data_IF_167078846067
#
_entry.id   IF_167078846067
#
_cell.length_a   1.000
_cell.length_b   1.000
_cell.length_c   1.000
_cell.angle_alpha   90.00
_cell.angle_beta   90.00
_cell.angle_gamma   90.00
#
_symmetry.space_group_name_H-M   'P 1'
#
loop_
_entity.id
_entity.type
_entity.pdbx_description
1 polymer ?
#
# COMPACT_ATOMS: atom_id res chain seq x y z
N UNK A 1 -17.70 55.41 -30.99
CA UNK A 1 -17.02 54.65 -30.69
C UNK A 1 -16.84 53.58 -32.03
N UNK A 2 -15.31 52.60 -32.38
CA UNK A 2 -15.50 51.99 -33.55
C UNK A 2 -15.44 50.27 -32.47
N UNK A 3 -16.37 48.93 -33.25
CA UNK A 3 -15.81 47.93 -32.37
C UNK A 3 -14.78 47.58 -33.22
N UNK A 4 -13.85 47.13 -32.84
CA UNK A 4 -12.49 46.30 -33.60
C UNK A 4 -13.28 44.98 -34.30
N UNK A 5 -13.04 45.38 -35.81
CA UNK A 5 -13.19 44.19 -36.75
C UNK A 5 -12.17 42.94 -36.50
N UNK A 6 -12.67 41.69 -35.33
CA UNK A 6 -12.02 40.66 -35.54
C UNK A 6 -12.22 39.55 -36.81
N UNK A 7 -11.21 39.44 -37.46
CA UNK A 7 -11.64 38.82 -38.77
C UNK A 7 -12.03 37.58 -38.27
N UNK A 8 -12.72 36.52 -38.81
CA UNK A 8 -12.70 35.12 -38.65
C UNK A 8 -11.75 34.08 -38.13
N UNK A 9 -10.71 34.45 -38.66
CA UNK A 9 -9.35 33.36 -38.50
C UNK A 9 -8.93 33.56 -37.32
N UNK A 10 -9.02 34.73 -36.81
CA UNK A 10 -8.45 35.11 -35.40
C UNK A 10 -9.40 34.52 -34.22
N UNK A 11 -10.54 34.70 -34.48
CA UNK A 11 -11.42 34.44 -33.92
C UNK A 11 -11.79 32.35 -33.44
N UNK A 12 -11.30 31.81 -34.42
CA UNK A 12 -10.86 30.29 -34.27
C UNK A 12 -9.67 30.12 -33.78
N UNK A 13 -8.54 30.50 -33.82
CA UNK A 13 -7.58 30.48 -32.42
C UNK A 13 -7.51 30.68 -31.54
N UNK A 14 -8.37 31.97 -31.05
CA UNK A 14 -8.46 31.99 -30.04
C UNK A 14 -9.09 31.34 -29.16
N UNK A 15 -10.64 30.45 -29.64
CA UNK A 15 -11.36 29.60 -29.16
C UNK A 15 -10.74 28.00 -28.92
N UNK A 16 -9.83 28.03 -29.96
CA UNK A 16 -8.57 26.65 -29.89
C UNK A 16 -7.96 26.71 -28.60
N UNK A 17 -7.37 27.89 -28.70
CA UNK A 17 -6.29 27.88 -27.40
C UNK A 17 -6.90 28.32 -25.85
N UNK A 18 -8.32 28.81 -26.10
CA UNK A 18 -9.03 28.67 -24.54
C UNK A 18 -9.72 27.51 -24.59
N UNK A 19 -9.82 26.16 -25.17
CA UNK A 19 -10.04 24.88 -25.09
C UNK A 19 -8.96 24.54 -24.72
N UNK A 20 -7.27 24.66 -25.04
CA UNK A 20 -6.20 24.12 -25.01
C UNK A 20 -5.67 24.22 -23.76
N UNK A 21 -5.85 25.61 -23.17
CA UNK A 21 -5.81 25.84 -21.79
C UNK A 21 -7.05 25.15 -20.85
N UNK A 22 -8.16 25.46 -21.18
CA UNK A 22 -9.13 24.81 -20.36
C UNK A 22 -8.98 23.04 -20.39
N UNK A 23 -8.80 22.67 -21.18
CA UNK A 23 -8.20 21.54 -20.68
C UNK A 23 -6.96 20.89 -19.72
N UNK A 24 -5.51 21.61 -20.54
CA UNK A 24 -4.81 22.13 -19.83
C UNK A 24 -4.90 21.97 -18.09
N UNK A 25 -5.76 23.06 -17.35
CA UNK A 25 -6.34 23.39 -16.27
C UNK A 25 -6.48 21.99 -15.59
N UNK A 26 -7.58 21.59 -16.19
CA UNK A 26 -8.50 20.52 -15.97
C UNK A 26 -8.03 19.44 -15.34
N UNK A 27 -6.51 19.10 -16.43
CA UNK A 27 -5.53 18.10 -16.18
C UNK A 27 -4.94 18.44 -15.17
N UNK A 28 -4.82 19.70 -14.94
CA UNK A 28 -4.09 20.13 -13.37
C UNK A 28 -4.70 19.69 -12.49
N UNK A 29 -5.51 20.25 -12.79
CA UNK A 29 -6.90 20.31 -11.13
C UNK A 29 -6.98 18.47 -11.41
N UNK A 30 -7.30 17.69 -11.75
CA UNK A 30 -7.50 16.29 -12.09
C UNK A 30 -6.26 15.51 -11.60
N UNK A 31 -4.63 16.30 -11.21
CA UNK A 31 -3.75 16.46 -10.66
C UNK A 31 -3.49 16.65 -9.09
N UNK A 32 -4.25 17.88 -8.94
CA UNK A 32 -4.37 17.97 -7.47
C UNK A 32 -5.44 17.23 -6.74
N UNK A 33 -6.34 17.06 -7.36
CA UNK A 33 -7.00 16.22 -6.31
C UNK A 33 -7.26 14.90 -5.81
N UNK A 34 -5.65 14.33 -5.97
CA UNK A 34 -4.83 13.31 -5.68
C UNK A 34 -4.14 13.35 -4.34
N UNK A 35 -3.95 14.80 -3.91
CA UNK A 35 -2.84 14.94 -2.93
C UNK A 35 -4.25 16.20 -1.79
N UNK A 36 -4.80 15.82 -1.29
CA UNK A 36 -5.48 16.87 -0.19
C UNK A 36 -6.31 16.12 0.92
N UNK A 37 -5.80 15.37 2.16
CA UNK A 37 -6.24 14.50 2.97
C UNK A 37 -6.46 15.57 3.89
N UNK A 38 -8.24 15.21 4.65
CA UNK A 38 -8.32 16.08 5.76
C UNK A 38 -7.38 16.19 6.93
N UNK A 39 -7.13 17.13 7.87
CA UNK A 39 -6.74 16.87 8.77
C UNK A 39 -7.79 16.48 10.22
N UNK A 40 -7.21 15.44 10.74
CA UNK A 40 -7.63 15.93 12.39
C UNK A 40 -7.92 14.39 13.28
N UNK A 41 -7.23 14.05 13.82
CA UNK A 41 -6.66 13.29 15.54
C UNK A 41 -6.98 12.22 15.45
N UNK A 42 -5.71 11.81 16.31
CA UNK A 42 -5.11 10.38 17.13
C UNK A 42 -6.94 9.50 17.34
N UNK A 43 -6.25 8.53 17.22
CA UNK A 43 -6.64 6.69 17.74
C UNK A 43 -5.80 5.84 16.93
N UNK A 44 -4.83 5.84 17.38
CA UNK A 44 -4.22 4.46 16.68
C UNK A 44 -4.71 3.13 16.60
N UNK A 45 -5.34 2.70 15.39
CA UNK A 45 -6.27 1.78 15.48
C UNK A 45 -5.87 1.97 13.99
N UNK A 46 -5.70 0.59 13.52
CA UNK A 46 -5.36 0.38 11.87
C UNK A 46 -7.03 0.03 11.43
N UNK A 47 -7.65 1.15 11.75
CA UNK A 47 -8.85 1.19 10.80
C UNK A 47 -8.52 1.71 9.93
N UNK A 48 -8.61 0.94 8.61
CA UNK A 48 -8.73 1.92 7.62
C UNK A 48 -10.17 1.86 7.16
N UNK A 49 -10.85 3.05 7.83
CA UNK A 49 -12.40 3.54 8.11
C UNK A 49 -12.65 4.40 6.45
N UNK A 50 -12.02 4.26 5.92
CA UNK A 50 -12.01 5.05 4.05
C UNK A 50 -12.49 4.27 2.76
N UNK A 51 -11.88 3.05 3.22
CA UNK A 51 -12.34 2.14 1.78
C UNK A 51 -12.45 0.55 2.03
N UNK A 52 -13.39 0.06 2.01
CA UNK A 52 -13.48 -1.33 1.98
C UNK A 52 -12.52 -2.68 1.32
N UNK A 53 -11.16 -2.32 1.44
CA UNK A 53 -10.29 -2.71 0.49
C UNK A 53 -9.70 -4.11 1.43
N UNK A 54 -9.27 -5.39 0.90
CA UNK A 54 -9.29 -6.01 1.66
C UNK A 54 -7.58 -6.40 1.44
N UNK A 55 -7.41 -6.49 2.41
CA UNK A 55 -5.28 -6.72 2.11
C UNK A 55 -5.25 -7.79 3.43
N UNK A 56 -3.74 -7.91 2.83
CA UNK A 56 -3.39 -8.88 4.02
C UNK A 56 -2.16 -8.25 4.31
N UNK A 57 -1.58 -8.66 6.13
CA UNK A 57 -0.56 -8.45 6.51
C UNK A 57 0.12 -9.23 6.70
N UNK A 58 1.51 -9.12 6.43
CA UNK A 58 2.70 -10.21 6.85
C UNK A 58 3.41 -9.54 7.20
N UNK A 59 3.76 -10.38 8.85
CA UNK A 59 4.23 -10.06 9.71
C UNK A 59 5.78 -11.11 9.92
N UNK A 60 6.57 -10.31 9.92
CA UNK A 60 8.20 -10.95 9.51
C UNK A 60 9.56 -10.48 9.83
N UNK A 61 10.16 -11.25 9.76
CA UNK A 61 11.90 -10.84 10.41
C UNK A 61 12.66 -11.41 9.67
N UNK A 62 13.79 -10.68 9.49
CA UNK A 62 15.05 -10.70 8.25
C UNK A 62 16.12 -11.78 9.11
N UNK A 63 15.71 -12.09 10.16
CA UNK A 63 16.70 -13.50 10.85
C UNK A 63 16.00 -14.67 10.42
N UNK A 64 14.61 -14.34 10.29
CA UNK A 64 13.61 -16.15 10.35
C UNK A 64 13.75 -16.30 8.90
N UNK A 65 14.25 -17.91 8.85
CA UNK A 65 14.74 -19.12 7.95
C UNK A 65 13.02 -19.25 7.19
N UNK A 66 12.30 -19.18 8.18
CA UNK A 66 10.49 -19.84 7.55
C UNK A 66 9.94 -18.58 6.51
N UNK A 67 10.32 -17.03 7.14
CA UNK A 67 9.81 -15.87 6.63
C UNK A 67 10.86 -16.04 4.88
N UNK A 68 12.15 -16.11 5.25
CA UNK A 68 12.75 -16.06 3.71
C UNK A 68 12.37 -17.32 2.62
N UNK A 69 11.77 -18.46 3.24
CA UNK A 69 11.27 -19.47 2.25
C UNK A 69 9.98 -18.85 2.03
N UNK A 70 9.15 -18.32 3.04
CA UNK A 70 7.57 -18.12 2.30
C UNK A 70 7.70 -16.76 1.39
N UNK A 71 8.38 -15.55 1.84
CA UNK A 71 8.63 -14.35 1.21
C UNK A 71 8.04 -14.62 -0.61
N UNK A 72 8.67 -15.69 -1.37
CA UNK A 72 8.46 -15.78 -2.70
C UNK A 72 7.14 -16.30 -3.01
N UNK A 73 6.07 -17.00 -2.23
CA UNK A 73 4.57 -16.90 -2.16
C UNK A 73 3.75 -15.63 -2.33
N UNK A 74 4.46 -15.05 -1.12
CA UNK A 74 3.69 -14.13 -0.62
C UNK A 74 4.17 -12.62 -1.89
N UNK A 75 4.38 -12.77 -2.50
CA UNK A 75 5.16 -12.03 -3.49
C UNK A 75 4.72 -12.21 -4.45
N UNK A 76 4.71 -13.87 -4.90
CA UNK A 76 3.91 -14.16 -6.46
C UNK A 76 2.47 -13.86 -6.20
N UNK A 77 2.02 -14.46 -5.01
CA UNK A 77 0.62 -13.98 -4.52
C UNK A 77 -0.03 -12.57 -4.87
N UNK A 78 0.66 -11.27 -4.41
CA UNK A 78 0.90 -10.06 -4.59
C UNK A 78 0.76 -9.42 -6.41
N UNK A 79 1.80 -10.24 -6.78
CA UNK A 79 2.28 -9.93 -8.19
C UNK A 79 0.64 -10.27 -9.48
N UNK A 80 0.11 -11.99 -8.78
CA UNK A 80 -0.80 -12.73 -9.29
C UNK A 80 -1.86 -11.85 -9.45
N UNK A 81 -2.60 -11.18 -7.79
CA UNK A 81 -3.56 -11.30 -7.39
C UNK A 81 -3.74 -9.50 -6.77
N UNK A 82 -5.20 -8.97 -7.36
CA UNK A 82 -5.34 -7.56 -7.33
C UNK A 82 -5.55 -7.14 -5.60
N UNK A 83 -4.70 -7.98 -4.32
CA UNK A 83 -4.69 -7.53 -3.14
C UNK A 83 -3.66 -7.33 -2.73
N UNK A 84 -3.88 -6.10 -1.75
CA UNK A 84 -2.51 -5.20 -1.00
C UNK A 84 -2.23 -6.46 -0.02
N UNK A 85 -0.48 -6.75 -0.15
CA UNK A 85 -0.08 -6.94 0.87
C UNK A 85 0.70 -6.20 1.46
N UNK A 86 1.22 -5.82 3.16
CA UNK A 86 1.56 -5.22 3.94
C UNK A 86 2.74 -6.17 4.48
N UNK A 87 4.02 -5.67 4.38
CA UNK A 87 4.84 -6.20 4.91
C UNK A 87 5.52 -5.07 6.47
N UNK A 88 5.12 -6.04 7.42
CA UNK A 88 5.23 -5.69 8.78
C UNK A 88 6.84 -6.22 9.35
N UNK A 89 7.50 -5.28 9.41
CA UNK A 89 8.89 -5.49 10.77
C UNK A 89 9.01 -4.77 11.60
N UNK A 90 9.33 -5.80 13.11
CA UNK A 90 9.87 -5.24 14.16
C UNK A 90 11.00 -5.63 14.47
N UNK A 91 11.82 -6.57 14.07
CA UNK A 91 12.98 -7.22 14.17
C UNK A 91 14.04 -6.28 14.51
N UNK A 92 14.42 -4.84 14.79
CA UNK A 92 14.87 -4.14 15.13
C UNK A 92 16.41 -3.95 14.04
N UNK A 93 16.15 -4.46 12.69
CA UNK A 93 17.12 -4.42 12.24
C UNK A 93 17.24 -4.60 10.94
N UNK A 94 16.66 -3.55 9.82
CA UNK A 94 16.83 -3.58 8.44
C UNK A 94 18.78 -3.31 8.30
N UNK A 95 18.76 -4.57 8.02
CA UNK A 95 20.28 -5.13 7.64
C UNK A 95 20.58 -4.04 5.79
N UNK A 96 20.49 -2.88 6.53
CA UNK A 96 21.11 -2.23 5.18
C UNK A 96 22.84 -3.20 4.71
N UNK A 97 22.72 -4.16 4.38
CA UNK A 97 23.96 -4.91 4.08
C UNK A 97 24.36 -4.32 2.63
N UNK A 98 24.47 -2.61 2.50
CA UNK A 98 24.51 -2.75 0.88
C UNK A 98 25.65 -2.99 0.15
N UNK A 99 26.18 -4.16 0.89
CA UNK A 99 27.16 -4.42 0.31
C UNK A 99 27.01 -6.06 0.29
N UNK A 100 25.97 -6.97 0.17
CA UNK A 100 25.54 -8.28 -0.42
C UNK A 100 25.18 -7.87 -1.65
N UNK A 101 26.04 -7.75 -2.50
CA UNK A 101 25.84 -7.99 -4.03
C UNK A 101 25.94 -9.64 -4.44
N UNK A 102 24.69 -9.92 -3.88
CA UNK A 102 24.02 -11.43 -4.51
C UNK A 102 22.18 -11.77 -4.06
N UNK A 103 21.76 -11.60 -5.21
CA UNK A 103 20.40 -11.64 -5.20
C UNK A 103 19.80 -10.81 -4.63
N UNK A 104 19.53 -9.49 -4.87
CA UNK A 104 18.00 -8.53 -5.15
C UNK A 104 17.37 -9.65 -4.57
N UNK A 105 16.78 -9.31 -3.44
CA UNK A 105 15.38 -9.30 -2.81
C UNK A 105 14.33 -9.03 -3.21
N UNK A 106 13.80 -9.71 -4.57
CA UNK A 106 12.26 -9.48 -5.00
C UNK A 106 11.37 -8.49 -3.75
N UNK A 107 11.47 -9.04 -2.57
CA UNK A 107 10.65 -8.49 -1.63
C UNK A 107 11.13 -6.85 -1.07
N UNK A 108 11.78 -6.28 -1.74
CA UNK A 108 12.39 -5.63 -1.08
C UNK A 108 11.35 -3.67 -1.68
N UNK A 109 11.03 -4.35 -2.90
CA UNK A 109 10.22 -3.82 -3.39
C UNK A 109 8.85 -3.45 -2.37
N UNK A 110 8.43 -4.36 -2.21
CA UNK A 110 6.97 -4.49 -1.35
C UNK A 110 7.58 -3.97 0.14
N UNK A 111 8.38 -4.13 0.72
CA UNK A 111 8.79 -3.54 1.70
C UNK A 111 8.59 -2.06 1.87
N UNK A 112 9.27 -1.67 0.86
CA UNK A 112 9.70 -0.07 0.85
C UNK A 112 8.10 0.67 0.33
N UNK A 113 7.27 -0.21 -0.25
CA UNK A 113 6.03 0.13 -0.80
C UNK A 113 5.12 0.25 0.31
N UNK A 114 5.06 -0.70 1.49
CA UNK A 114 4.67 -0.74 2.47
C UNK A 114 4.81 0.49 3.25
N UNK A 115 6.49 0.73 3.48
CA UNK A 115 6.46 1.76 4.12
C UNK A 115 5.97 3.19 3.64
N UNK A 116 5.99 3.01 2.48
CA UNK A 116 5.66 4.81 1.92
C UNK A 116 3.90 4.85 2.25
N UNK A 117 3.21 3.45 1.95
CA UNK A 117 1.92 3.54 2.38
C UNK A 117 1.35 3.96 4.11
N UNK A 118 2.31 3.20 4.69
CA UNK A 118 1.67 3.48 5.89
C UNK A 118 1.97 4.75 6.44
N UNK A 119 3.16 5.17 5.83
CA UNK A 119 4.08 6.61 6.37
C UNK A 119 3.08 7.74 6.04
N UNK A 120 2.73 7.64 4.30
CA UNK A 120 1.34 8.64 3.84
C UNK A 120 -0.05 8.47 4.43
N UNK A 121 -0.31 7.13 4.83
CA UNK A 121 -1.35 7.06 5.67
C UNK A 121 -1.95 7.89 6.51
N UNK A 122 -0.45 7.43 7.65
CA UNK A 122 -1.09 7.47 9.20
C UNK A 122 0.14 8.99 9.59
N UNK A 123 0.09 9.57 8.24
CA UNK A 123 1.24 11.03 8.66
C UNK A 123 2.34 10.82 9.18
N UNK A 124 2.85 9.61 9.63
CA UNK A 124 4.21 9.38 9.81
C UNK A 124 5.66 9.73 9.17
N UNK A 125 6.27 10.43 10.30
CA UNK A 125 7.23 11.13 9.45
C UNK A 125 8.93 11.10 10.36
N UNK A 126 8.63 10.13 10.77
CA UNK A 126 10.03 9.47 11.34
C UNK A 126 10.26 7.79 11.58
N UNK A 127 11.45 7.17 11.43
CA UNK A 127 11.72 6.09 11.52
C UNK A 127 10.73 5.48 12.54
N UNK A 128 11.31 6.11 13.81
CA UNK A 128 10.69 5.66 15.24
C UNK A 128 9.23 5.08 15.31
N UNK A 129 8.63 6.56 14.76
CA UNK A 129 7.00 6.47 14.41
C UNK A 129 6.58 5.40 14.10
N UNK A 130 7.37 4.84 12.64
CA UNK A 130 7.17 3.62 11.63
C UNK A 130 7.01 2.85 12.94
N UNK A 131 8.58 2.30 13.36
CA UNK A 131 8.77 1.57 14.17
C UNK A 131 7.47 1.37 15.51
N UNK A 132 7.43 2.27 16.14
CA UNK A 132 6.18 2.54 17.19
C UNK A 132 4.81 2.18 16.38
N UNK A 133 4.34 2.16 15.59
CA UNK A 133 3.32 1.92 14.73
C UNK A 133 3.57 0.09 14.36
N UNK A 134 4.33 -0.50 13.78
CA UNK A 134 4.94 -1.72 13.21
C UNK A 134 4.55 -2.30 14.71
N UNK A 135 4.91 -1.86 16.12
CA UNK A 135 4.84 -2.68 17.06
C UNK A 135 3.43 -2.95 17.72
N UNK A 136 3.09 -1.72 17.50
CA UNK A 136 1.52 -1.62 18.06
C UNK A 136 0.59 -2.49 17.07
N UNK A 137 1.05 -2.55 16.06
CA UNK A 137 0.39 -3.02 15.16
C UNK A 137 0.33 -5.21 15.07
N UNK A 138 1.54 -5.37 15.62
CA UNK A 138 1.78 -6.57 15.92
C UNK A 138 1.18 -6.75 17.60
N UNK A 139 1.08 -6.16 18.48
CA UNK A 139 0.28 -5.96 19.65
C UNK A 139 -1.23 -6.62 19.40
N UNK A 140 -1.79 -5.80 18.47
CA UNK A 140 -3.05 -5.74 17.84
C UNK A 140 -3.49 -6.82 17.01
N UNK A 141 -2.58 -7.53 16.32
CA UNK A 141 -2.92 -8.90 15.75
C UNK A 141 -2.12 -9.62 16.47
N UNK A 142 -1.71 -9.63 17.52
CA UNK A 142 -1.50 -10.99 18.70
C UNK A 142 -0.28 -11.94 18.01
N UNK A 143 0.36 -11.37 17.37
CA UNK A 143 1.61 -11.63 16.90
C UNK A 143 2.53 -12.26 17.59
N UNK A 144 2.55 -13.74 17.76
CA UNK A 144 3.63 -14.19 18.72
C UNK A 144 5.68 -14.75 18.28
N UNK A 145 5.04 -14.78 16.82
CA UNK A 145 5.99 -15.10 15.78
C UNK A 145 5.96 -15.13 14.39
N UNK A 146 7.42 -15.39 13.96
CA UNK A 146 7.08 -15.11 12.50
C UNK A 146 7.42 -16.43 11.80
N UNK A 147 6.90 -16.45 10.52
CA UNK A 147 6.01 -15.43 9.74
C UNK A 147 4.31 -15.32 10.48
N UNK A 148 3.93 -14.54 10.28
CA UNK A 148 2.40 -14.21 10.61
C UNK A 148 1.84 -13.59 9.50
N UNK A 149 0.49 -13.88 9.13
CA UNK A 149 -0.37 -13.78 7.80
C UNK A 149 -1.68 -13.63 8.52
N UNK A 150 -2.54 -12.40 8.24
CA UNK A 150 -3.54 -12.09 8.19
C UNK A 150 -4.36 -11.68 7.15
N UNK A 151 -5.35 -11.75 6.75
CA UNK A 151 -6.59 -11.36 5.71
C UNK A 151 -7.21 -10.17 6.76
N UNK A 152 -7.27 -9.27 6.26
CA UNK A 152 -8.28 -8.62 7.08
C UNK A 152 -9.36 -7.50 5.87
N UNK A 153 -10.69 -7.96 6.05
CA UNK A 153 -11.88 -6.91 5.46
C UNK A 153 -12.73 -6.71 6.67
N UNK A 154 -13.69 -5.41 6.18
CA UNK A 154 -14.36 -4.98 7.18
C UNK A 154 -14.19 -4.88 8.55
N UNK A 155 -12.77 -4.99 8.84
CA UNK A 155 -12.58 -5.06 10.67
C UNK A 155 -12.38 -6.55 11.37
N UNK A 156 -12.44 -7.57 10.38
CA UNK A 156 -12.20 -8.93 10.84
C UNK A 156 -11.08 -9.27 10.20
N UNK A 157 -10.65 -10.11 11.52
CA UNK A 157 -9.10 -10.32 10.71
C UNK A 157 -9.20 -11.93 11.33
N UNK A 158 -8.50 -12.53 10.36
CA UNK A 158 -8.25 -13.83 9.77
C UNK A 158 -6.85 -13.91 9.83
N UNK A 159 -6.22 -15.30 10.51
CA UNK A 159 -5.24 -15.86 10.40
C UNK A 159 -5.01 -16.75 9.62
N UNK A 160 -3.67 -16.88 8.98
CA UNK A 160 -3.29 -18.14 8.07
C UNK A 160 -2.59 -18.76 8.77
N UNK A 161 -2.96 -19.87 8.57
CA UNK A 161 -2.25 -21.38 9.12
C UNK A 161 -3.42 -22.40 9.27
N UNK A 162 -3.02 -23.56 10.09
CA UNK A 162 -3.62 -24.83 10.16
C UNK A 162 -3.83 -25.83 8.73
N UNK A 163 -4.37 -26.08 7.80
CA UNK A 163 -4.75 -26.68 6.81
C UNK A 163 -4.04 -26.25 5.68
N UNK A 164 -3.64 -24.84 5.59
CA UNK A 164 -2.79 -23.96 4.33
C UNK A 164 -1.82 -24.26 4.41
N UNK A 165 -0.85 -24.40 3.62
CA UNK A 165 0.69 -24.60 3.44
C UNK A 165 1.37 -22.80 3.12
N UNK A 166 2.34 -23.12 3.24
CA UNK A 166 3.32 -21.72 3.16
C UNK A 166 3.64 -21.38 1.43
N UNK A 167 2.86 -21.92 0.59
CA UNK A 167 2.55 -21.51 -0.65
C UNK A 167 1.94 -20.45 -1.43
N UNK A 168 2.06 -20.33 -3.01
CA UNK A 168 1.10 -19.46 -3.46
C UNK A 168 -0.47 -19.86 -3.38
N UNK A 169 -0.22 -21.27 -3.65
CA UNK A 169 -1.60 -22.18 -3.98
C UNK A 169 -2.71 -21.97 -3.08
N UNK A 170 -2.07 -22.26 -1.44
CA UNK A 170 -2.94 -22.08 -0.24
C UNK A 170 -2.90 -20.74 -0.04
N UNK A 171 -2.31 -20.08 -0.73
CA UNK A 171 -2.53 -18.29 -0.14
C UNK A 171 -3.82 -17.78 -0.64
N UNK A 172 -3.50 -18.23 -2.41
CA UNK A 172 -5.17 -18.17 -3.25
C UNK A 172 -6.28 -18.67 -2.66
N UNK A 173 -6.49 -20.23 -1.89
CA UNK A 173 -7.23 -20.99 -1.57
C UNK A 173 -7.89 -19.86 0.10
N UNK A 174 -7.06 -19.86 1.05
CA UNK A 174 -7.37 -19.21 1.79
C UNK A 174 -7.97 -17.94 1.97
N UNK A 175 -7.64 -17.15 0.59
CA UNK A 175 -7.88 -15.43 0.48
C UNK A 175 -9.67 -15.56 -0.01
N UNK A 176 -9.64 -16.56 -0.86
CA UNK A 176 -10.87 -17.08 -1.37
C UNK A 176 -11.68 -17.68 -0.55
N UNK A 177 -11.59 -18.35 0.35
CA UNK A 177 -12.40 -18.90 1.43
C UNK A 177 -12.97 -17.99 2.63
N UNK A 178 -11.96 -16.67 2.41
CA UNK A 178 -11.71 -15.44 3.81
C UNK A 178 -13.10 -14.57 2.97
N UNK A 179 -13.03 -14.12 1.80
CA UNK A 179 -13.94 -13.51 0.64
C UNK A 179 -15.23 -14.17 0.79
N UNK A 180 -15.28 -15.17 0.92
CA UNK A 180 -16.50 -16.11 0.39
C UNK A 180 -17.44 -16.16 1.93
N UNK A 181 -16.59 -15.96 2.90
CA UNK A 181 -17.08 -16.48 4.73
C UNK A 181 -17.50 -15.24 5.15
N UNK A 182 -17.50 -14.08 4.70
CA UNK A 182 -17.44 -12.25 5.59
C UNK A 182 -18.35 -11.80 4.30
#
# INVERSE_FOLDING_TARGET
>A
MQLPKFTCKSLSVILALTIIVSIFLQYLQMRRTRTDPPKQNTKETFSDQSNEEDYLLFFYADWCGHCTAFKPAVRDFYDTNMIRVLYINNSGKFEDDENTTSKKDSSKKYVEMTKEYIENKNNITSDSELELFNKNLQKEFDVTGYPTLYYVKNNNKSKFGGSYTRDVESLERFVSDMRDSQ
#
